data_IF_266535067579
#
_entry.id   IF_266535067579
#
_cell.length_a   1.000
_cell.length_b   1.000
_cell.length_c   1.000
_cell.angle_alpha   90.00
_cell.angle_beta   90.00
_cell.angle_gamma   90.00
#
_symmetry.space_group_name_H-M   'P 1'
#
loop_
_entity.id
_entity.type
_entity.pdbx_description
1 polymer ?
#
# COMPACT_ATOMS: atom_id res chain seq x y z
N UNK A 1 17.93 51.58 5.97
CA UNK A 1 17.13 50.32 6.99
C UNK A 1 16.56 49.88 6.16
N UNK A 2 17.01 48.91 5.64
CA UNK A 2 16.34 47.47 4.62
C UNK A 2 15.48 46.91 5.77
N UNK A 3 14.60 46.68 5.46
CA UNK A 3 13.43 46.05 6.28
C UNK A 3 13.45 44.50 5.96
N UNK A 4 14.39 43.92 6.70
CA UNK A 4 14.63 42.33 6.51
C UNK A 4 12.78 41.80 6.56
N UNK A 5 12.29 41.37 5.65
CA UNK A 5 10.77 40.25 6.07
C UNK A 5 11.44 39.54 6.20
N UNK A 6 10.80 38.56 7.22
CA UNK A 6 11.27 37.51 7.65
C UNK A 6 10.41 36.39 6.74
N UNK A 7 11.28 35.87 5.78
CA UNK A 7 10.11 35.15 4.76
C UNK A 7 9.68 33.79 5.18
N UNK A 8 8.36 34.33 5.75
CA UNK A 8 7.51 33.21 5.59
C UNK A 8 7.08 32.55 4.54
N UNK A 9 8.65 31.85 4.44
CA UNK A 9 7.97 30.61 3.78
C UNK A 9 7.62 29.41 4.78
N UNK A 10 6.76 29.73 5.12
CA UNK A 10 5.65 28.86 5.29
C UNK A 10 5.37 27.97 4.57
N UNK A 11 5.85 26.60 4.93
CA UNK A 11 5.34 25.39 4.28
C UNK A 11 4.00 25.12 3.76
N UNK A 12 3.45 25.52 2.92
CA UNK A 12 2.45 25.30 2.62
C UNK A 12 2.03 23.37 2.28
N UNK A 13 1.76 23.09 3.77
CA UNK A 13 1.40 21.55 3.75
C UNK A 13 0.14 21.37 2.82
N UNK A 14 0.00 20.14 2.00
CA UNK A 14 -0.95 19.85 0.99
C UNK A 14 -1.52 18.77 1.57
N UNK A 15 -2.65 18.54 1.58
CA UNK A 15 -3.87 17.44 1.91
C UNK A 15 -3.33 16.53 1.10
N UNK A 16 -3.40 15.16 1.52
CA UNK A 16 -3.31 13.76 0.95
C UNK A 16 -3.78 13.64 -0.27
N UNK A 17 -3.14 13.53 -1.70
CA UNK A 17 -4.53 13.52 -3.08
C UNK A 17 -3.53 12.13 -3.83
N UNK A 18 -4.58 11.58 -3.81
CA UNK A 18 -4.03 10.08 -4.43
C UNK A 18 -4.87 10.24 -6.24
N UNK A 19 -3.62 10.30 -6.84
CA UNK A 19 -4.30 10.49 -8.25
C UNK A 19 -5.08 9.21 -8.45
N UNK A 20 -5.59 9.92 -9.93
CA UNK A 20 -6.60 8.82 -10.86
C UNK A 20 -6.00 7.28 -10.88
N UNK A 21 -4.85 7.56 -11.46
CA UNK A 21 -4.05 6.69 -11.89
C UNK A 21 -3.50 5.06 -10.84
N UNK A 22 -3.47 5.96 -9.48
CA UNK A 22 -3.14 5.17 -8.69
C UNK A 22 -4.41 4.36 -8.14
N UNK A 23 -5.24 5.04 -7.95
CA UNK A 23 -6.79 4.65 -7.77
C UNK A 23 -7.36 3.51 -8.59
N UNK A 24 -7.35 4.16 -9.79
CA UNK A 24 -7.78 2.72 -10.69
C UNK A 24 -7.01 1.61 -10.67
N UNK A 25 -5.43 2.03 -10.19
CA UNK A 25 -4.21 0.80 -10.49
C UNK A 25 -3.38 0.31 -11.98
N UNK A 26 -2.46 -0.10 -11.65
CA UNK A 26 -1.61 -0.26 -12.24
C UNK A 26 -0.90 -1.88 -12.30
N UNK A 27 -1.04 -1.90 -13.59
CA UNK A 27 -0.62 -3.75 -13.64
C UNK A 27 1.83 -3.76 -13.70
N UNK A 28 1.93 -4.47 -12.09
CA UNK A 28 2.97 -5.13 -12.03
C UNK A 28 3.25 -6.17 -12.42
N UNK A 29 4.40 -6.89 -12.42
CA UNK A 29 5.14 -7.96 -11.66
C UNK A 29 5.60 -7.90 -10.35
N UNK A 30 5.24 -8.57 -9.26
CA UNK A 30 5.97 -8.28 -8.01
C UNK A 30 6.90 -9.57 -8.36
N UNK A 31 7.77 -9.15 -7.28
CA UNK A 31 8.69 -10.89 -7.26
C UNK A 31 9.45 -10.31 -5.86
N UNK A 32 9.89 -11.40 -5.78
CA UNK A 32 11.19 -11.69 -4.10
C UNK A 32 12.08 -12.02 -4.63
N UNK A 33 13.48 -11.91 -3.34
CA UNK A 33 14.63 -12.32 -3.69
C UNK A 33 14.72 -14.10 -3.57
N UNK A 34 13.96 -14.68 -2.84
CA UNK A 34 14.24 -15.67 -2.11
C UNK A 34 12.76 -16.71 -2.77
N UNK A 35 12.77 -16.43 -3.81
CA UNK A 35 11.82 -17.20 -4.99
C UNK A 35 11.91 -17.08 -6.02
N UNK A 36 11.97 -17.97 -7.17
CA UNK A 36 11.36 -17.35 -8.07
C UNK A 36 10.20 -17.38 -8.87
N UNK A 37 9.31 -16.77 -8.08
CA UNK A 37 7.90 -16.96 -8.29
C UNK A 37 7.37 -15.50 -8.56
N UNK A 38 7.06 -14.78 -9.93
CA UNK A 38 6.95 -13.91 -10.15
C UNK A 38 5.70 -13.76 -10.41
N UNK A 39 5.07 -12.62 -9.76
CA UNK A 39 3.14 -12.89 -9.48
C UNK A 39 3.20 -11.34 -10.83
N UNK A 40 2.00 -11.80 -11.42
CA UNK A 40 1.27 -10.33 -12.16
C UNK A 40 0.39 -9.63 -10.91
N UNK A 41 0.12 -8.22 -10.82
CA UNK A 41 -0.77 -7.83 -9.96
C UNK A 41 -1.21 -6.60 -10.11
N UNK A 42 -2.44 -6.41 -9.92
CA UNK A 42 -3.05 -4.99 -10.02
C UNK A 42 -2.64 -3.77 -8.92
N UNK A 43 -1.79 -3.45 -8.83
CA UNK A 43 -1.34 -2.53 -7.35
C UNK A 43 -2.16 -0.73 -7.85
N UNK A 44 -3.03 -0.68 -6.59
CA UNK A 44 -4.03 0.36 -6.36
C UNK A 44 -3.21 0.84 -4.96
N UNK A 45 -4.38 2.02 -4.42
CA UNK A 45 -3.98 2.74 -3.70
C UNK A 45 -6.03 3.48 -3.32
N UNK A 46 -6.16 3.14 -1.99
CA UNK A 46 -7.56 3.79 -1.41
C UNK A 46 -7.55 5.17 -1.61
N UNK A 47 -8.67 5.98 -1.63
CA UNK A 47 -8.77 7.67 -2.29
C UNK A 47 -7.85 8.18 -0.78
N UNK A 48 -8.26 7.94 0.12
CA UNK A 48 -7.27 8.23 1.46
C UNK A 48 -6.13 8.63 1.33
N UNK A 49 -5.28 7.32 0.63
CA UNK A 49 -3.71 7.18 0.77
C UNK A 49 -3.36 6.53 1.53
N UNK A 50 -3.98 5.70 2.69
CA UNK A 50 -3.70 4.78 3.48
C UNK A 50 -2.96 3.86 3.34
N UNK A 51 -3.33 2.77 2.28
CA UNK A 51 -3.30 1.78 1.95
C UNK A 51 -2.29 1.64 0.52
N UNK A 52 -1.06 0.97 -0.04
CA UNK A 52 -1.19 -0.05 -1.45
C UNK A 52 -1.88 -1.25 -1.08
N UNK A 53 -2.46 -1.56 -1.85
CA UNK A 53 -3.41 -3.06 -2.14
C UNK A 53 -3.22 -3.65 -3.55
N UNK A 54 -3.47 -5.25 -3.81
CA UNK A 54 -3.55 -5.46 -5.06
C UNK A 54 -4.01 -7.10 -4.24
N UNK A 55 -4.23 -7.71 -5.11
CA UNK A 55 -5.16 -9.14 -4.85
C UNK A 55 -4.24 -10.30 -5.42
N UNK A 56 -3.71 -10.84 -4.76
CA UNK A 56 -3.15 -12.28 -5.23
C UNK A 56 -3.50 -13.38 -6.32
N UNK A 57 -2.91 -14.32 -6.94
CA UNK A 57 -3.84 -15.69 -7.62
C UNK A 57 -4.46 -16.26 -6.70
N UNK A 58 -4.49 -16.55 -5.60
CA UNK A 58 -5.38 -16.81 -4.54
C UNK A 58 -6.84 -16.05 -4.34
N UNK A 59 -7.01 -14.73 -4.63
CA UNK A 59 -7.64 -13.99 -4.81
C UNK A 59 -7.86 -13.33 -3.03
N UNK A 60 -6.73 -13.27 -2.87
CA UNK A 60 -6.52 -13.11 -1.25
C UNK A 60 -5.71 -11.46 -1.38
N UNK A 61 -6.67 -9.96 -0.49
CA UNK A 61 -5.99 -8.58 -0.47
C UNK A 61 -5.05 -8.31 0.34
N UNK A 62 -3.47 -8.27 -0.37
CA UNK A 62 -2.49 -7.90 0.69
C UNK A 62 -2.73 -6.61 0.58
N UNK A 63 -2.29 -5.94 1.51
CA UNK A 63 -2.20 -4.47 2.28
C UNK A 63 -0.64 -4.15 2.39
N UNK A 64 -0.40 -3.31 1.80
CA UNK A 64 0.96 -2.24 2.47
C UNK A 64 0.71 -1.14 3.04
N UNK A 65 0.57 -0.91 4.44
CA UNK A 65 0.24 0.54 5.11
C UNK A 65 1.56 1.67 4.83
N UNK A 66 1.06 2.46 4.10
CA UNK A 66 2.04 3.51 3.75
C UNK A 66 2.46 4.27 4.62
N UNK A 67 2.11 3.95 6.21
CA UNK A 67 2.65 5.14 7.11
C UNK A 67 4.20 4.06 7.59
N UNK A 68 4.31 3.58 7.00
CA UNK A 68 5.01 2.16 7.33
C UNK A 68 6.49 2.14 6.26
N UNK A 69 6.08 2.71 4.88
CA UNK A 69 6.64 3.43 3.65
C UNK A 69 7.79 4.33 4.51
N UNK A 70 9.06 3.63 4.22
CA UNK A 70 10.75 4.79 4.51
C UNK A 70 11.10 4.89 2.97
N UNK A 71 11.18 4.70 1.94
CA UNK A 71 11.67 4.81 0.90
C UNK A 71 11.11 4.07 -0.21
N UNK A 72 11.19 4.66 -1.64
CA UNK A 72 10.63 4.42 -2.92
C UNK A 72 11.64 4.69 -3.58
N UNK A 73 11.98 3.61 -4.54
CA UNK A 73 13.23 3.66 -5.57
C UNK A 73 13.05 3.06 -6.99
N UNK A 74 13.12 3.82 -7.85
CA UNK A 74 13.36 3.03 -9.45
C UNK A 74 14.45 3.62 -10.01
N UNK A 75 14.69 2.58 -11.14
CA UNK A 75 15.63 2.63 -11.68
C UNK A 75 17.05 2.07 -11.44
N UNK A 76 18.21 2.23 -11.38
CA UNK A 76 19.13 2.12 -10.89
C UNK A 76 19.42 1.82 -9.79
N UNK A 77 18.55 2.28 -8.69
CA UNK A 77 18.57 2.52 -7.34
C UNK A 77 17.20 1.28 -6.94
N UNK A 78 16.41 0.75 -7.81
CA UNK A 78 15.94 -0.25 -7.26
C UNK A 78 16.94 -1.52 -6.97
N UNK A 79 16.21 -2.37 -6.41
CA UNK A 79 16.86 -3.84 -5.82
C UNK A 79 16.80 -4.36 -7.33
N UNK A 80 17.90 -4.82 -7.55
CA UNK A 80 18.14 -5.85 -8.41
C UNK A 80 18.11 -7.70 -8.49
N UNK A 81 17.03 -8.30 -9.00
CA UNK A 81 17.22 -9.43 -8.81
C UNK A 81 18.44 -10.76 -8.87
N UNK A 82 19.04 -11.25 -7.86
CA UNK A 82 19.87 -12.06 -7.57
C UNK A 82 20.39 -12.87 -8.73
N UNK A 83 19.49 -13.92 -8.57
CA UNK A 83 19.10 -14.92 -9.34
C UNK A 83 19.07 -14.90 -10.49
N UNK A 84 19.66 -15.62 -11.35
CA UNK A 84 19.71 -15.02 -13.09
C UNK A 84 18.72 -15.68 -13.59
N UNK A 85 17.84 -16.59 -12.83
CA UNK A 85 16.64 -17.33 -13.25
C UNK A 85 15.49 -16.21 -13.28
N UNK A 86 15.60 -15.68 -12.49
CA UNK A 86 14.62 -14.53 -11.72
C UNK A 86 15.00 -13.20 -12.55
N UNK A 87 15.90 -13.11 -13.28
CA UNK A 87 16.32 -12.19 -14.10
C UNK A 87 15.96 -12.37 -15.13
N UNK A 88 15.91 -13.23 -15.66
CA UNK A 88 15.46 -13.89 -16.96
C UNK A 88 13.94 -14.05 -17.15
N UNK A 89 13.08 -14.45 -15.89
CA UNK A 89 11.93 -14.16 -15.89
C UNK A 89 11.35 -13.05 -15.51
N UNK A 90 11.96 -11.52 -15.04
CA UNK A 90 11.36 -10.62 -15.32
C UNK A 90 11.73 -9.77 -16.83
N UNK A 91 12.48 -10.08 -17.09
CA UNK A 91 12.86 -9.86 -18.73
C UNK A 91 12.09 -10.41 -19.73
N UNK A 92 10.97 -10.91 -19.74
CA UNK A 92 10.11 -11.47 -20.89
C UNK A 92 9.70 -10.28 -21.63
N UNK A 93 9.89 -10.73 -22.71
CA UNK A 93 9.17 -9.73 -24.20
C UNK A 93 10.74 -8.67 -24.26
N UNK A 94 11.73 -8.60 -23.82
CA UNK A 94 13.17 -7.65 -24.21
C UNK A 94 12.33 -6.05 -24.46
N UNK A 95 11.51 -6.10 -23.33
CA UNK A 95 10.42 -4.71 -23.55
C UNK A 95 11.85 -3.21 -22.56
N UNK A 96 12.60 -3.24 -23.83
CA UNK A 96 14.30 -2.20 -23.51
C UNK A 96 14.23 -2.38 -21.68
N UNK A 97 15.15 -1.91 -21.13
CA UNK A 97 16.29 -2.25 -20.05
C UNK A 97 15.65 -2.50 -18.93
N UNK A 98 15.29 -3.56 -18.39
CA UNK A 98 14.70 -4.26 -17.00
C UNK A 98 14.74 -3.12 -16.01
N UNK A 99 15.96 -2.85 -15.87
CA UNK A 99 16.46 -1.50 -14.71
C UNK A 99 15.70 -0.57 -14.63
N UNK A 100 15.71 -0.41 -15.33
CA UNK A 100 14.79 1.15 -15.76
C UNK A 100 13.35 1.00 -15.00
N UNK A 101 12.46 -0.35 -15.31
CA UNK A 101 11.48 -0.64 -15.10
C UNK A 101 10.92 -0.66 -13.67
N UNK A 102 12.26 -1.24 -13.21
CA UNK A 102 12.15 -1.77 -11.64
C UNK A 102 11.81 -0.51 -10.65
N UNK A 103 11.41 -0.98 -9.67
CA UNK A 103 10.11 -0.30 -8.29
C UNK A 103 10.94 -1.15 -7.28
N UNK A 104 11.53 -0.38 -5.79
CA UNK A 104 11.48 -1.38 -4.79
C UNK A 104 10.89 0.21 -3.71
N UNK A 105 9.66 -0.77 -2.81
CA UNK A 105 9.23 0.50 -1.59
C UNK A 105 9.77 -0.11 -0.32
N UNK A 106 10.56 0.51 0.28
CA UNK A 106 11.11 0.06 1.56
C UNK A 106 10.12 0.35 2.43
N UNK A 107 9.76 -0.64 3.53
CA UNK A 107 8.87 -0.34 4.23
C UNK A 107 9.25 -1.61 5.79
N UNK A 108 8.82 -0.85 6.92
CA UNK A 108 8.75 -1.46 7.99
C UNK A 108 8.22 -0.88 9.29
N UNK A 109 8.38 -1.35 10.48
CA UNK A 109 8.05 -0.86 11.85
C UNK A 109 9.15 0.43 11.97
N UNK A 110 10.21 0.37 12.09
CA UNK A 110 11.64 1.01 12.21
C UNK A 110 12.89 1.11 10.97
N UNK A 111 13.94 1.30 11.61
CA UNK A 111 14.55 1.48 10.50
C UNK A 111 15.16 0.63 10.45
N UNK A 112 15.74 -0.27 11.13
CA UNK A 112 16.42 -1.94 11.26
C UNK A 112 15.08 -2.80 10.64
N UNK A 113 14.36 -3.18 10.76
CA UNK A 113 13.38 -4.66 10.67
C UNK A 113 12.30 -3.75 9.28
N UNK A 114 13.60 -3.76 7.97
CA UNK A 114 13.01 -3.33 6.96
C UNK A 114 12.70 -5.16 6.21
N UNK A 115 11.16 -4.19 5.67
CA UNK A 115 11.21 -5.42 4.19
C UNK A 115 11.16 -4.48 2.81
N UNK A 116 10.87 -4.90 1.81
CA UNK A 116 10.80 -4.83 0.33
C UNK A 116 9.99 -4.99 -0.10
N UNK A 117 8.87 -4.26 -1.12
CA UNK A 117 8.10 -4.48 -2.33
C UNK A 117 9.00 -4.23 -3.51
N UNK A 118 9.07 -5.67 -3.93
CA UNK A 118 9.82 -5.28 -5.26
C UNK A 118 8.72 -5.22 -7.06
N UNK A 119 8.83 -4.59 -7.56
CA UNK A 119 7.92 -4.39 -8.86
C UNK A 119 8.61 -4.46 -10.15
N UNK A 120 8.11 -4.67 -11.14
CA UNK A 120 8.32 -4.34 -12.37
C UNK A 120 7.54 -3.82 -13.13
N UNK A 121 7.18 -2.62 -12.87
CA UNK A 121 6.45 -1.86 -14.48
C UNK A 121 6.78 -2.39 -15.67
N UNK A 122 5.53 -2.13 -16.83
CA UNK A 122 5.52 -2.07 -18.26
C UNK A 122 6.54 -1.40 -18.86
N UNK A 123 6.48 -0.15 -18.66
CA UNK A 123 7.01 1.00 -19.30
C UNK A 123 7.94 2.07 -18.21
N UNK A 124 9.09 2.80 -18.39
CA UNK A 124 10.00 2.76 -17.48
C UNK A 124 9.38 4.00 -17.06
N UNK A 125 8.22 4.98 -17.37
CA UNK A 125 7.25 6.32 -17.16
C UNK A 125 6.67 5.63 -16.27
N UNK A 126 6.06 4.67 -15.91
CA UNK A 126 5.25 4.44 -14.83
C UNK A 126 6.09 3.67 -13.39
N UNK A 127 7.26 3.16 -13.86
CA UNK A 127 7.78 3.09 -12.51
C UNK A 127 8.65 4.59 -12.09
N UNK A 128 8.74 5.50 -12.47
CA UNK A 128 9.19 7.02 -12.51
C UNK A 128 7.94 7.22 -11.95
N UNK A 129 6.36 7.50 -12.56
CA UNK A 129 5.51 8.16 -11.64
C UNK A 129 5.09 7.61 -10.81
N UNK A 130 5.13 6.51 -10.58
CA UNK A 130 4.51 5.38 -9.04
C UNK A 130 5.53 5.92 -7.77
N UNK A 131 6.72 5.64 -8.26
CA UNK A 131 7.90 5.93 -7.38
C UNK A 131 7.50 7.31 -6.75
N UNK A 132 7.74 7.93 -7.54
CA UNK A 132 7.16 9.51 -6.79
C UNK A 132 6.18 9.94 -6.00
N UNK A 133 4.99 9.39 -6.43
CA UNK A 133 3.66 8.76 -5.80
C UNK A 133 3.83 8.40 -4.81
N UNK A 134 4.24 7.21 -4.38
CA UNK A 134 4.47 6.63 -3.35
C UNK A 134 5.68 6.87 -2.25
N UNK A 135 6.51 8.12 -2.65
CA UNK A 135 7.27 8.75 -1.64
C UNK A 135 6.81 10.08 -1.40
N UNK A 136 5.73 10.56 -1.85
CA UNK A 136 4.98 11.70 -1.98
C UNK A 136 3.95 11.44 -0.94
N UNK A 137 3.08 10.52 -1.12
CA UNK A 137 2.14 9.30 0.13
C UNK A 137 2.87 9.71 1.22
N UNK A 138 3.93 8.95 1.55
CA UNK A 138 4.47 8.27 2.37
C UNK A 138 5.22 9.26 3.05
N UNK A 139 5.70 10.50 2.57
CA UNK A 139 6.50 11.21 3.22
C UNK A 139 5.20 12.80 3.49
N UNK A 140 3.71 12.91 3.69
CA UNK A 140 3.09 13.73 3.78
C UNK A 140 2.78 14.05 5.06
N UNK A 141 3.62 15.09 5.33
CA UNK A 141 3.14 15.15 6.80
C UNK A 141 2.00 15.56 7.60
N UNK A 142 0.99 16.06 7.01
CA UNK A 142 -0.54 15.95 7.29
C UNK A 142 -1.32 14.47 7.20
N UNK A 143 -0.94 13.61 6.53
CA UNK A 143 -0.54 11.90 6.54
C UNK A 143 -0.26 11.45 8.12
N UNK A 144 0.88 11.92 8.30
CA UNK A 144 1.65 10.81 9.61
C UNK A 144 1.53 11.90 10.46
N UNK A 145 0.71 13.11 10.83
CA UNK A 145 -0.22 13.43 11.72
C UNK A 145 -1.54 13.82 11.65
N UNK A 146 -1.98 12.89 11.09
CA UNK A 146 -3.37 12.44 10.74
C UNK A 146 -4.47 12.61 12.72
N UNK A 147 -5.79 12.70 12.00
CA UNK A 147 -6.74 12.93 13.74
C UNK A 147 -7.06 11.42 13.98
N UNK A 148 -7.53 11.48 15.27
CA UNK A 148 -7.59 10.07 15.77
C UNK A 148 -8.79 9.45 14.99
N UNK A 149 -10.17 10.81 14.31
CA UNK A 149 -10.95 9.85 13.48
C UNK A 149 -10.76 9.77 11.74
N UNK A 150 -8.98 10.65 11.48
CA UNK A 150 -8.76 9.68 10.11
C UNK A 150 -8.40 7.90 10.42
N UNK A 151 -7.87 8.06 11.92
CA UNK A 151 -7.12 6.52 12.40
C UNK A 151 -8.35 5.70 12.22
N UNK A 152 -9.32 6.02 12.51
CA UNK A 152 -10.66 4.93 12.67
C UNK A 152 -11.00 4.97 11.39
N UNK A 153 -11.15 5.78 10.31
CA UNK A 153 -11.60 5.48 8.80
C UNK A 153 -10.15 4.96 8.27
N UNK A 154 -9.17 4.91 8.63
CA UNK A 154 -7.83 3.97 8.28
C UNK A 154 -8.53 2.57 8.55
N UNK A 155 -8.81 2.24 9.52
CA UNK A 155 -9.17 0.90 9.92
C UNK A 155 -10.11 0.53 9.57
N UNK A 156 -11.46 1.51 9.36
CA UNK A 156 -12.50 0.80 8.53
C UNK A 156 -12.31 0.31 7.00
N UNK A 157 -11.62 1.02 6.43
CA UNK A 157 -10.90 1.25 5.32
C UNK A 157 -10.07 -0.12 4.83
N UNK A 158 -9.22 -0.69 5.96
CA UNK A 158 -8.72 -1.98 5.86
C UNK A 158 -9.29 -2.64 5.59
N UNK A 159 -10.94 -2.88 6.56
CA UNK A 159 -11.95 -3.91 6.82
C UNK A 159 -12.58 -4.15 5.16
N UNK A 160 -12.79 -2.96 4.67
CA UNK A 160 -13.17 -2.62 3.41
C UNK A 160 -12.24 -3.36 2.56
N UNK A 161 -11.08 -2.98 2.39
CA UNK A 161 -10.21 -3.41 1.26
C UNK A 161 -10.15 -4.89 1.71
N UNK A 162 -10.10 -5.57 2.60
CA UNK A 162 -10.10 -7.35 3.18
C UNK A 162 -11.46 -8.00 2.89
N UNK A 163 -12.07 -7.44 1.76
CA UNK A 163 -12.80 -8.55 1.22
C UNK A 163 -12.87 -10.05 0.93
N UNK A 164 -14.48 -10.79 0.93
CA UNK A 164 -14.31 -12.14 -0.38
C UNK A 164 -14.46 -11.09 -1.61
N UNK A 165 -14.37 -12.64 -2.43
CA UNK A 165 -14.88 -11.99 -3.91
C UNK A 165 -16.27 -11.70 -4.27
N UNK A 166 -17.07 -11.74 -3.38
CA UNK A 166 -18.23 -11.26 -3.27
C UNK A 166 -18.80 -10.23 -2.73
N UNK A 167 -17.34 -9.54 -2.19
CA UNK A 167 -17.41 -8.46 -1.76
C UNK A 167 -17.88 -7.90 -0.19
N UNK A 168 -17.76 -9.28 0.44
CA UNK A 168 -18.83 -9.03 2.03
C UNK A 168 -17.66 -9.00 3.30
N UNK A 169 -17.12 -8.29 4.03
CA UNK A 169 -16.37 -8.17 5.40
C UNK A 169 -16.52 -9.23 5.96
N UNK A 170 -15.46 -10.28 6.05
CA UNK A 170 -15.08 -11.18 6.73
C UNK A 170 -15.30 -11.14 8.14
N UNK A 171 -16.05 -11.62 9.10
CA UNK A 171 -15.97 -11.32 11.03
C UNK A 171 -14.80 -11.66 11.47
N UNK A 172 -14.05 -12.42 10.65
CA UNK A 172 -12.56 -13.17 11.39
C UNK A 172 -11.46 -11.72 10.87
N UNK A 173 -11.89 -10.88 10.03
CA UNK A 173 -11.16 -9.80 10.42
C UNK A 173 -11.45 -8.57 11.22
N UNK A 174 -12.48 -8.28 11.86
CA UNK A 174 -13.05 -7.73 12.57
C UNK A 174 -12.43 -8.06 14.02
N UNK A 175 -12.61 -9.57 14.32
CA UNK A 175 -12.07 -10.32 15.20
C UNK A 175 -11.08 -10.04 15.79
N UNK A 176 -9.77 -10.13 14.66
CA UNK A 176 -8.67 -9.52 14.43
C UNK A 176 -8.36 -8.42 14.57
N UNK A 177 -9.07 -7.44 14.10
CA UNK A 177 -8.23 -6.12 14.63
C UNK A 177 -8.77 -5.79 16.19
N UNK A 178 -9.89 -5.85 16.82
CA UNK A 178 -10.29 -5.95 18.16
C UNK A 178 -9.41 -6.93 18.84
N UNK A 179 -8.35 -8.16 18.67
CA UNK A 179 -8.39 -9.22 19.40
C UNK A 179 -8.41 -9.03 21.20
N UNK A 180 -8.13 -7.84 21.54
CA UNK A 180 -7.55 -7.52 23.24
C UNK A 180 -8.85 -8.29 24.20
N UNK A 181 -10.30 -7.96 22.95
CA UNK A 181 -11.32 -8.17 23.60
C UNK A 181 -12.77 -8.72 22.78
N UNK A 182 -12.49 -10.00 22.54
CA UNK A 182 -13.83 -11.17 22.16
C UNK A 182 -15.18 -10.55 22.21
N UNK A 183 -15.17 -10.52 23.56
CA UNK A 183 -16.81 -10.69 24.13
C UNK A 183 -17.23 -9.27 23.85
N UNK A 184 -16.24 -8.58 23.87
CA UNK A 184 -17.02 -6.87 23.63
C UNK A 184 -16.96 -6.57 22.26
N UNK A 185 -16.43 -7.18 21.38
CA UNK A 185 -16.52 -7.10 19.91
C UNK A 185 -17.88 -7.80 19.47
N UNK A 186 -18.31 -9.03 20.23
CA UNK A 186 -19.43 -9.93 19.94
C UNK A 186 -20.90 -9.13 20.74
N UNK A 187 -20.83 -8.29 21.32
CA UNK A 187 -21.56 -6.68 21.76
C UNK A 187 -21.82 -6.23 21.30
N UNK A 188 -20.98 -5.58 20.94
CA UNK A 188 -20.95 -4.26 19.67
C UNK A 188 -21.26 -4.65 18.45
N UNK A 189 -21.07 -5.91 18.14
CA UNK A 189 -21.76 -6.38 16.52
C UNK A 189 -23.56 -6.04 16.98
N UNK A 190 -23.99 -7.55 17.51
CA UNK A 190 -25.00 -7.25 18.34
C UNK A 190 -25.83 -6.07 18.47
N UNK A 191 -25.45 -4.84 19.04
CA UNK A 191 -25.67 -3.91 19.55
C UNK A 191 -26.17 -3.01 18.33
N UNK A 192 -25.67 -3.21 16.99
CA UNK A 192 -25.69 -2.93 15.78
C UNK A 192 -26.93 -3.46 14.92
N UNK A 193 -26.97 -4.51 15.85
CA UNK A 193 -28.45 -5.36 14.95
C UNK A 193 -27.42 -6.29 13.42
N UNK A 194 -26.55 -6.74 13.71
CA UNK A 194 -25.31 -7.17 12.91
C UNK A 194 -24.92 -8.92 13.66
N UNK A 195 -24.52 -9.64 12.15
CA UNK A 195 -24.13 -11.05 12.86
C UNK A 195 -23.03 -11.13 13.72
N UNK A 196 -23.12 -11.86 14.74
CA UNK A 196 -21.64 -11.98 15.76
C UNK A 196 -20.92 -13.27 15.49
N UNK A 197 -21.77 -14.11 14.73
CA UNK A 197 -20.70 -15.35 14.36
C UNK A 197 -19.93 -15.40 13.87
N UNK A 198 -18.15 -16.07 14.16
CA UNK A 198 -17.61 -15.60 13.54
C UNK A 198 -17.29 -15.67 11.96
N UNK A 199 -17.88 -16.93 11.67
CA UNK A 199 -18.12 -17.47 10.10
C UNK A 199 -19.00 -16.53 9.33
N UNK A 200 -19.60 -15.33 9.80
CA UNK A 200 -20.35 -14.62 8.59
C UNK A 200 -19.42 -13.53 8.67
N UNK A 201 -20.15 -12.97 7.31
CA UNK A 201 -19.41 -12.01 6.55
C UNK A 201 -20.81 -10.81 6.50
N UNK A 202 -20.10 -9.60 6.60
CA UNK A 202 -20.92 -8.33 6.59
C UNK A 202 -21.18 -8.35 4.81
N UNK A 203 -22.47 -7.76 4.37
CA UNK A 203 -22.68 -7.03 3.67
C UNK A 203 -21.80 -5.76 3.08
N UNK A 204 -21.95 -5.18 2.18
CA UNK A 204 -21.10 -3.88 1.99
C UNK A 204 -22.32 -2.49 1.25
#
# INVERSE_FOLDING_TARGET
MAGAQPGVHALQLKPVCVSDSLKKGTKFVKWDDDSTIVTPIILRSDPQGFFFYWTDQNKETELLDLSLVKDARCGKHARAPKDPKLRELLDVGNIGHLEHRMITVVYGPDLVNISYLNLVAFQEEVAKEWTNEVFSLATNLLAQNMSRDAFLEKAYTKLKLQVTPEGRIPLKNIYRMFSADRKRVETALEACSLPSSRVSMLPF
#
